data_IF_687703003667
#
_entry.id   IF_687703003667
#
_cell.length_a   1.000
_cell.length_b   1.000
_cell.length_c   1.000
_cell.angle_alpha   90.00
_cell.angle_beta   90.00
_cell.angle_gamma   90.00
#
_symmetry.space_group_name_H-M   'P 1'
#
loop_
_entity.id
_entity.type
_entity.pdbx_description
1 polymer ?
#
# COMPACT_ATOMS: atom_id res chain seq x y z
N UNK A 1 -9.44 23.63 -6.46
CA UNK A 1 -9.30 22.95 -4.87
C UNK A 1 -9.69 21.35 -5.20
N UNK A 2 -11.16 21.33 -4.96
CA UNK A 2 -11.25 19.88 -4.88
C UNK A 2 -11.08 18.91 -6.46
N UNK A 3 -10.74 19.65 -7.16
CA UNK A 3 -10.16 18.92 -8.64
C UNK A 3 -8.80 18.86 -8.80
N UNK A 4 -8.33 19.60 -7.77
CA UNK A 4 -6.70 19.59 -7.70
C UNK A 4 -6.24 18.25 -6.76
N UNK A 5 -6.73 18.51 -6.10
CA UNK A 5 -6.55 17.37 -4.58
C UNK A 5 -6.63 15.77 -5.69
N UNK A 6 -7.93 16.16 -6.28
CA UNK A 6 -8.38 14.78 -7.13
C UNK A 6 -7.34 14.81 -8.02
N UNK A 7 -6.77 15.91 -8.47
CA UNK A 7 -5.82 15.68 -9.30
C UNK A 7 -4.47 15.15 -9.05
N UNK A 8 -3.76 15.84 -7.64
CA UNK A 8 -2.88 15.08 -7.02
C UNK A 8 -2.82 13.49 -6.74
N UNK A 9 -4.54 13.07 -6.62
CA UNK A 9 -5.07 11.61 -6.42
C UNK A 9 -4.82 11.32 -7.75
N UNK A 10 -5.03 11.74 -8.90
CA UNK A 10 -5.26 11.38 -10.54
C UNK A 10 -3.85 11.15 -10.42
N UNK A 11 -2.90 11.98 -10.39
CA UNK A 11 -1.13 12.14 -10.56
C UNK A 11 -0.99 10.27 -9.96
N UNK A 12 -1.60 10.63 -8.93
CA UNK A 12 -0.63 9.87 -7.80
C UNK A 12 -1.60 8.08 -7.69
N UNK A 13 -2.42 7.94 -8.42
CA UNK A 13 -3.30 6.83 -8.77
C UNK A 13 -3.09 6.63 -10.56
N UNK A 14 -2.43 7.67 -11.53
CA UNK A 14 -1.85 6.96 -12.64
C UNK A 14 -0.73 7.05 -13.02
N UNK A 15 -0.31 7.75 -11.90
CA UNK A 15 1.31 6.73 -11.09
C UNK A 15 0.90 4.94 -11.00
N UNK A 16 -0.19 4.93 -10.80
CA UNK A 16 -0.38 3.29 -11.15
C UNK A 16 -1.27 2.87 -12.62
N UNK A 17 -1.21 3.96 -13.16
CA UNK A 17 -1.82 3.41 -14.64
C UNK A 17 -1.57 3.50 -15.92
N UNK A 18 -1.16 4.86 -16.10
CA UNK A 18 -0.05 5.26 -17.54
C UNK A 18 1.33 6.30 -17.93
N UNK A 19 2.14 5.24 -18.13
CA UNK A 19 3.62 5.85 -18.72
C UNK A 19 3.26 6.06 -20.47
N UNK A 20 3.82 7.24 -20.26
CA UNK A 20 4.47 8.05 -21.69
C UNK A 20 5.14 9.23 -21.48
N UNK A 21 6.29 9.71 -21.39
CA UNK A 21 7.31 10.48 -22.50
C UNK A 21 6.75 11.96 -22.07
N UNK A 22 7.95 12.96 -21.74
CA UNK A 22 8.37 13.77 -22.57
C UNK A 22 9.68 14.33 -21.28
N UNK A 23 10.69 14.46 -21.99
CA UNK A 23 12.07 14.86 -21.52
C UNK A 23 11.93 16.43 -21.49
N UNK A 24 12.55 17.29 -20.30
CA UNK A 24 13.96 17.86 -20.57
C UNK A 24 13.88 19.12 -18.66
N UNK A 25 15.13 19.02 -18.83
CA UNK A 25 16.18 20.23 -17.87
C UNK A 25 15.25 20.79 -17.02
N UNK A 26 15.54 21.80 -15.64
CA UNK A 26 17.11 22.25 -15.50
C UNK A 26 17.55 22.04 -13.78
N UNK A 27 18.41 21.67 -13.45
CA UNK A 27 19.65 22.32 -12.50
C UNK A 27 19.11 23.52 -11.68
N UNK A 28 20.09 23.37 -11.00
CA UNK A 28 20.77 24.40 -9.77
C UNK A 28 19.88 24.77 -8.51
N UNK A 29 19.88 25.05 -7.22
CA UNK A 29 21.20 25.80 -6.30
C UNK A 29 21.11 25.39 -5.02
N UNK A 30 22.33 25.04 -4.26
CA UNK A 30 23.10 25.79 -3.33
C UNK A 30 22.40 25.49 -2.26
N UNK A 31 22.42 24.79 -0.79
CA UNK A 31 23.16 25.54 0.45
C UNK A 31 23.08 26.52 1.19
N UNK A 32 22.57 26.66 2.26
CA UNK A 32 23.08 27.77 3.55
C UNK A 32 22.81 27.04 4.77
N UNK A 33 23.95 26.76 5.68
CA UNK A 33 23.71 26.83 6.84
C UNK A 33 23.46 27.85 7.75
N UNK A 34 22.76 27.75 9.39
CA UNK A 34 23.04 28.33 10.80
C UNK A 34 22.62 27.67 11.62
N UNK A 35 23.79 27.42 12.43
CA UNK A 35 23.56 27.30 14.19
C UNK A 35 23.07 28.11 15.02
N UNK A 36 22.82 27.40 16.11
CA UNK A 36 21.89 28.13 17.12
C UNK A 36 22.94 28.88 17.96
N UNK A 37 22.28 29.65 19.01
CA UNK A 37 22.97 30.48 19.93
C UNK A 37 21.90 30.37 21.08
N UNK A 38 22.51 29.91 22.60
CA UNK A 38 21.98 29.87 23.73
C UNK A 38 21.39 30.76 24.63
N UNK A 39 20.27 30.02 25.71
CA UNK A 39 20.19 30.24 26.96
C UNK A 39 19.41 31.63 27.55
N UNK A 40 18.88 31.72 28.39
CA UNK A 40 18.98 31.69 29.94
C UNK A 40 17.74 31.18 30.26
N UNK A 41 17.57 30.47 31.41
CA UNK A 41 16.50 30.50 32.63
C UNK A 41 17.11 31.70 34.03
N UNK A 42 15.68 32.23 34.23
CA UNK A 42 15.92 32.39 36.01
C UNK A 42 14.33 32.03 36.84
N UNK A 43 14.65 31.28 37.83
CA UNK A 43 13.35 31.02 38.82
C UNK A 43 12.49 32.00 39.43
N UNK A 44 11.30 31.49 40.08
CA UNK A 44 10.76 32.51 41.01
C UNK A 44 9.37 32.75 41.85
N UNK A 45 9.30 31.30 42.13
CA UNK A 45 8.19 30.84 43.13
C UNK A 45 6.71 31.57 43.70
N UNK A 46 5.84 30.72 44.15
CA UNK A 46 4.35 30.82 44.24
C UNK A 46 4.65 31.44 45.96
N UNK A 47 3.46 32.41 45.98
CA UNK A 47 2.40 32.25 47.20
C UNK A 47 0.93 32.32 47.36
N UNK A 48 0.32 31.24 47.83
CA UNK A 48 -1.07 31.61 48.12
C UNK A 48 -1.79 32.51 49.21
N UNK A 49 -2.20 33.39 49.26
CA UNK A 49 -3.94 33.41 50.52
C UNK A 49 -5.31 33.29 49.66
N UNK A 50 -5.80 32.97 50.86
CA UNK A 50 -7.02 32.56 50.53
C UNK A 50 -8.03 33.50 51.55
N UNK A 51 -8.75 34.13 51.55
CA UNK A 51 -10.16 34.32 52.39
C UNK A 51 -11.19 35.54 52.20
N UNK A 52 -12.33 34.83 51.82
CA UNK A 52 -13.42 35.49 52.46
C UNK A 52 -14.16 36.91 51.95
N UNK A 53 -15.64 37.01 51.40
CA UNK A 53 -16.76 37.14 51.86
C UNK A 53 -16.72 38.96 52.03
N UNK A 54 -17.61 38.83 51.20
CA UNK A 54 -18.53 40.75 51.72
C UNK A 54 -19.75 40.81 50.52
N UNK A 55 -20.92 40.61 50.65
CA UNK A 55 -21.76 40.93 49.57
C UNK A 55 -22.15 42.62 50.12
N UNK A 56 -22.20 43.37 49.13
CA UNK A 56 -22.51 44.49 48.89
C UNK A 56 -22.96 45.11 46.84
N UNK A 57 -24.16 44.99 46.86
CA UNK A 57 -25.04 45.14 45.79
C UNK A 57 -24.62 46.89 45.49
N UNK A 58 -23.76 46.91 44.58
CA UNK A 58 -24.31 48.53 43.70
C UNK A 58 -24.66 48.15 42.56
N UNK A 59 -25.50 48.16 41.99
CA UNK A 59 -26.01 48.38 40.13
C UNK A 59 -25.25 49.53 39.38
N UNK A 60 -24.32 49.15 39.37
CA UNK A 60 -23.33 49.86 37.83
C UNK A 60 -24.37 49.65 36.93
N UNK A 61 -24.72 50.18 36.30
CA UNK A 61 -25.71 50.57 34.49
C UNK A 61 -24.22 50.48 34.22
N UNK A 62 -23.37 49.36 33.88
CA UNK A 62 -22.57 49.31 32.77
C UNK A 62 -23.52 49.11 31.20
N UNK A 63 -23.25 50.08 31.06
CA UNK A 63 -23.53 50.07 29.12
C UNK A 63 -22.95 48.86 28.64
N UNK A 64 -24.06 48.04 28.47
CA UNK A 64 -23.00 46.71 26.97
C UNK A 64 -23.82 46.90 26.02
N UNK A 65 -22.55 47.98 25.71
CA UNK A 65 -21.88 48.21 24.18
C UNK A 65 -21.69 46.67 23.83
N UNK A 66 -22.67 46.50 23.13
CA UNK A 66 -22.62 44.79 22.85
C UNK A 66 -21.31 45.52 21.37
N UNK A 67 -19.98 44.55 21.77
CA UNK A 67 -18.92 44.54 20.99
C UNK A 67 -19.45 43.19 20.00
N UNK A 68 -20.38 43.91 19.09
CA UNK A 68 -20.69 42.93 17.93
C UNK A 68 -19.53 42.18 17.63
N UNK A 69 -19.43 41.10 17.63
CA UNK A 69 -18.45 39.95 17.10
C UNK A 69 -18.15 40.22 15.50
N UNK A 70 -17.15 40.59 14.60
CA UNK A 70 -17.06 40.76 13.42
C UNK A 70 -17.36 39.47 12.78
N UNK A 71 -17.28 38.54 13.58
CA UNK A 71 -17.76 37.31 13.03
C UNK A 71 -19.57 37.15 13.04
N UNK A 72 -19.77 36.32 12.38
CA UNK A 72 -21.29 35.72 12.04
C UNK A 72 -20.90 34.16 11.69
N UNK A 73 -21.90 33.42 12.60
CA UNK A 73 -22.20 31.83 11.87
C UNK A 73 -23.17 31.95 11.12
N UNK A 74 -23.33 30.66 10.39
CA UNK A 74 -24.20 30.87 9.48
C UNK A 74 -24.14 29.50 8.40
N UNK A 75 -24.93 29.90 7.23
CA UNK A 75 -24.66 28.61 6.24
C UNK A 75 -24.73 29.48 5.08
N UNK A 76 -23.86 28.74 4.14
CA UNK A 76 -23.76 29.57 2.45
C UNK A 76 -23.30 28.41 1.26
N UNK A 77 -24.44 28.60 0.56
CA UNK A 77 -24.23 27.62 -0.53
C UNK A 77 -23.82 28.15 -1.57
N UNK A 78 -22.97 28.17 -2.48
CA UNK A 78 -22.45 28.38 -3.76
C UNK A 78 -23.83 27.80 -4.96
N UNK A 79 -23.26 28.53 -6.34
CA UNK A 79 -24.11 28.09 -7.74
C UNK A 79 -23.24 26.78 -7.73
N UNK A 80 -22.82 26.04 -7.15
CA UNK A 80 -22.19 24.55 -7.91
C UNK A 80 -22.67 23.54 -6.81
N UNK A 81 -23.48 24.44 -5.64
CA UNK A 81 -24.47 23.40 -4.84
C UNK A 81 -23.26 23.32 -3.49
N UNK A 82 -22.06 23.76 -3.51
CA UNK A 82 -21.34 23.40 -2.30
C UNK A 82 -21.51 24.30 -1.25
N UNK A 83 -21.82 23.81 -0.04
CA UNK A 83 -22.37 24.20 1.56
C UNK A 83 -21.46 24.29 2.26
N UNK A 84 -20.90 25.61 2.50
CA UNK A 84 -20.29 25.93 4.03
C UNK A 84 -21.31 26.23 5.19
N UNK A 85 -20.78 25.45 6.43
CA UNK A 85 -21.48 26.10 7.79
C UNK A 85 -19.99 26.52 8.65
N UNK A 86 -20.31 27.63 9.57
CA UNK A 86 -19.12 28.10 9.88
C UNK A 86 -19.35 29.66 10.22
N UNK A 87 -18.18 30.32 10.23
CA UNK A 87 -17.62 31.74 10.76
C UNK A 87 -17.63 32.33 9.28
N UNK A 88 -18.05 33.36 9.05
CA UNK A 88 -17.68 34.79 8.29
C UNK A 88 -17.22 35.70 8.57
N UNK A 89 -16.74 36.92 8.25
CA UNK A 89 -16.17 38.09 8.51
C UNK A 89 -16.35 38.83 6.73
N UNK A 90 -16.76 39.66 6.85
CA UNK A 90 -16.86 40.40 5.54
C UNK A 90 -17.60 39.56 4.24
N UNK A 91 -18.04 38.66 4.87
CA UNK A 91 -18.86 37.70 3.22
C UNK A 91 -18.05 36.68 2.99
N UNK A 92 -16.61 36.65 3.58
CA UNK A 92 -15.60 35.65 3.47
C UNK A 92 -15.71 34.71 4.77
N UNK A 93 -15.05 33.29 4.36
CA UNK A 93 -14.97 31.99 4.79
C UNK A 93 -14.41 32.31 6.08
N UNK A 94 -13.97 32.26 7.40
CA UNK A 94 -13.37 32.63 8.24
C UNK A 94 -13.43 32.33 9.62
N UNK A 95 -12.26 31.68 10.34
CA UNK A 95 -12.79 30.77 11.49
C UNK A 95 -12.87 29.35 11.41
N UNK A 96 -13.28 28.81 12.21
CA UNK A 96 -13.41 27.10 12.74
C UNK A 96 -14.93 26.92 11.51
N UNK A 97 -14.81 26.14 10.26
CA UNK A 97 -15.90 25.76 9.30
C UNK A 97 -15.57 24.29 8.51
N UNK A 98 -16.95 23.89 8.05
CA UNK A 98 -16.63 23.10 7.31
C UNK A 98 -17.46 23.10 5.95
N UNK A 99 -16.61 22.64 4.68
CA UNK A 99 -17.42 22.89 3.27
C UNK A 99 -17.59 21.52 3.21
N UNK A 100 -19.14 21.44 2.73
CA UNK A 100 -19.93 20.54 1.85
C UNK A 100 -19.58 19.99 0.53
N UNK A 101 -19.41 19.18 -0.13
CA UNK A 101 -19.38 19.42 -1.64
C UNK A 101 -20.16 18.66 -1.98
N UNK A 102 -21.35 18.90 -3.25
CA UNK A 102 -21.87 18.03 -3.60
C UNK A 102 -21.89 16.73 -4.24
N UNK A 103 -20.66 15.98 -4.69
CA UNK A 103 -20.17 14.29 -4.50
C UNK A 103 -20.83 13.91 -3.18
N UNK A 104 -20.82 14.34 -1.82
CA UNK A 104 -20.71 13.89 -0.84
C UNK A 104 -19.19 13.93 0.16
N UNK A 105 -18.42 14.44 -0.49
CA UNK A 105 -17.19 14.91 0.13
C UNK A 105 -16.73 16.06 1.18
N UNK A 106 -16.45 16.66 2.32
CA UNK A 106 -15.98 18.00 2.97
C UNK A 106 -14.90 18.24 3.11
N UNK A 107 -14.73 19.12 3.53
CA UNK A 107 -13.08 19.95 4.30
C UNK A 107 -13.99 20.48 5.50
N UNK A 108 -12.94 20.18 6.63
CA UNK A 108 -12.87 20.85 7.64
C UNK A 108 -11.51 21.19 8.25
N UNK A 109 -11.63 22.77 8.68
CA UNK A 109 -10.54 23.36 9.23
C UNK A 109 -10.92 24.91 9.70
N UNK A 110 -9.50 25.39 9.45
CA UNK A 110 -9.52 26.92 9.91
C UNK A 110 -9.73 27.58 8.45
N UNK A 111 -10.35 28.97 8.36
CA UNK A 111 -10.58 29.44 7.19
C UNK A 111 -9.90 30.75 7.64
N UNK A 112 -9.53 31.22 6.85
CA UNK A 112 -8.94 33.04 6.87
C UNK A 112 -9.22 33.14 5.60
N UNK A 113 -9.82 34.59 5.16
CA UNK A 113 -9.78 35.23 3.95
C UNK A 113 -10.57 34.29 2.89
N UNK A 114 -11.36 33.29 3.18
CA UNK A 114 -11.84 32.48 2.43
C UNK A 114 -11.26 31.20 1.91
N UNK A 115 -9.85 31.28 2.52
CA UNK A 115 -8.72 29.87 1.82
C UNK A 115 -8.67 29.31 3.59
N UNK A 116 -8.27 27.69 3.24
CA UNK A 116 -8.24 27.29 4.37
C UNK A 116 -6.24 26.98 4.92
N UNK A 117 -6.37 26.98 6.36
CA UNK A 117 -5.26 27.51 7.12
C UNK A 117 -4.64 26.65 8.22
N UNK A 118 -3.74 25.98 8.51
CA UNK A 118 -3.09 25.50 9.56
C UNK A 118 -3.78 24.37 9.97
N UNK A 119 -4.23 23.52 10.71
CA UNK A 119 -4.99 21.84 10.54
C UNK A 119 -6.32 22.20 10.01
N UNK A 120 -6.29 20.73 9.39
CA UNK A 120 -7.45 20.44 8.77
C UNK A 120 -7.76 19.39 8.03
N UNK A 121 -8.81 19.09 8.00
CA UNK A 121 -9.25 17.43 7.34
C UNK A 121 -10.28 17.04 6.06
N UNK A 122 -9.64 17.10 5.07
CA UNK A 122 -10.75 16.64 3.96
C UNK A 122 -11.04 15.08 3.80
N UNK A 123 -11.97 15.04 3.11
CA UNK A 123 -12.96 13.55 3.36
C UNK A 123 -13.55 13.35 1.46
N UNK A 124 -12.49 12.83 0.60
CA UNK A 124 -13.75 12.59 -0.38
C UNK A 124 -15.02 11.79 -0.15
N UNK A 125 -16.06 11.66 -1.83
CA UNK A 125 -16.73 10.59 -1.66
C UNK A 125 -16.62 9.13 -1.12
N UNK A 126 -15.28 9.42 -1.71
CA UNK A 126 -15.81 7.67 -1.46
C UNK A 126 -15.23 7.25 0.22
N UNK A 127 -14.62 7.96 0.85
CA UNK A 127 -14.40 8.17 2.34
C UNK A 127 -13.02 8.07 2.76
N UNK A 128 -11.79 8.46 1.46
CA UNK A 128 -10.41 8.70 1.99
C UNK A 128 -10.78 9.66 2.24
N UNK A 129 -9.84 9.95 3.48
CA UNK A 129 -9.23 11.47 4.54
C UNK A 129 -7.91 11.37 4.73
N UNK A 130 -7.70 12.84 4.65
CA UNK A 130 -6.40 13.73 4.46
C UNK A 130 -6.66 14.55 5.59
N UNK A 131 -5.44 14.15 6.51
CA UNK A 131 -5.88 15.19 7.36
C UNK A 131 -4.05 15.71 7.20
N UNK A 132 -3.63 17.25 8.01
CA UNK A 132 -2.43 17.53 8.08
C UNK A 132 -2.52 19.16 7.88
N UNK A 133 -1.48 20.09 7.68
CA UNK A 133 -1.52 21.77 7.10
C UNK A 133 -1.91 22.30 5.99
N UNK A 134 -2.24 22.65 6.19
CA UNK A 134 -3.14 23.55 4.85
C UNK A 134 -2.40 25.16 4.78
N UNK A 135 -2.42 25.59 3.87
CA UNK A 135 -2.14 27.03 3.58
C UNK A 135 -2.03 27.38 2.61
N UNK A 136 -2.83 28.74 1.79
CA UNK A 136 -3.71 28.85 0.97
C UNK A 136 -4.39 28.26 0.39
N UNK A 137 -5.19 27.50 1.42
CA UNK A 137 -6.04 26.24 0.97
C UNK A 137 -5.94 24.91 -0.20
N UNK A 138 -3.96 24.99 0.38
CA UNK A 138 -3.44 23.91 -0.48
C UNK A 138 -2.96 23.29 0.94
N UNK A 139 -2.75 21.56 0.88
CA UNK A 139 -1.99 21.15 2.20
C UNK A 139 -0.32 21.10 1.58
N UNK A 140 -0.04 21.74 2.84
CA UNK A 140 1.74 22.18 2.41
C UNK A 140 2.05 22.02 4.41
N UNK A 141 2.99 21.31 3.91
CA UNK A 141 3.94 20.95 5.55
C UNK A 141 3.32 19.27 5.82
N UNK A 142 3.60 18.76 7.34
CA UNK A 142 3.03 17.31 7.38
C UNK A 142 1.89 17.20 7.45
N UNK A 143 1.51 15.50 6.70
CA UNK A 143 -0.13 15.16 6.72
C UNK A 143 -0.12 13.67 6.81
N UNK A 144 -0.85 12.91 6.77
CA UNK A 144 -1.67 11.65 7.02
C UNK A 144 -2.91 11.70 5.58
N UNK A 145 -2.30 10.42 4.62
CA UNK A 145 -3.48 9.76 4.23
C UNK A 145 -3.93 8.77 4.50
N UNK A 146 -5.31 8.53 4.77
CA UNK A 146 -6.18 7.30 5.38
C UNK A 146 -7.24 6.95 4.41
N UNK A 147 -7.59 5.44 3.99
CA UNK A 147 -8.18 5.09 3.49
C UNK A 147 -9.01 4.50 4.32
N UNK A 148 -10.85 4.05 3.61
CA UNK A 148 -11.94 4.34 4.22
C UNK A 148 -11.65 2.74 5.19
N UNK A 149 -11.94 2.55 5.84
CA UNK A 149 -11.74 2.08 7.06
C UNK A 149 -10.78 1.90 8.05
N UNK A 150 -9.91 2.94 8.03
CA UNK A 150 -8.77 3.81 8.98
C UNK A 150 -7.61 3.37 8.55
N UNK A 151 -7.43 2.66 7.25
CA UNK A 151 -6.25 2.24 6.66
C UNK A 151 -4.88 3.11 6.66
N UNK A 152 -3.85 3.52 7.26
CA UNK A 152 -3.31 4.49 7.39
C UNK A 152 -1.94 4.50 5.82
N UNK A 153 -2.57 4.79 4.77
CA UNK A 153 -1.41 4.75 3.50
C UNK A 153 -0.80 5.86 3.55
N UNK A 154 -0.27 6.78 3.97
CA UNK A 154 0.59 8.03 3.64
C UNK A 154 1.00 8.61 4.79
N UNK A 155 1.90 8.44 5.18
CA UNK A 155 2.56 9.91 6.57
C UNK A 155 3.65 10.25 6.02
N UNK A 156 3.56 11.92 5.85
CA UNK A 156 4.97 12.11 5.52
C UNK A 156 4.46 13.76 5.23
N UNK A 157 5.84 14.85 4.18
CA UNK A 157 5.21 16.01 4.02
C UNK A 157 4.64 15.90 2.73
N UNK A 158 4.00 17.42 2.72
CA UNK A 158 2.83 17.50 0.86
C UNK A 158 4.03 19.30 0.76
N UNK A 159 3.89 19.06 -0.52
CA UNK A 159 3.48 20.86 -1.04
C UNK A 159 2.68 21.03 -1.89
N UNK A 160 2.23 21.94 -1.89
CA UNK A 160 1.12 22.25 -3.14
C UNK A 160 0.14 21.17 -3.37
N UNK A 161 -0.49 20.39 -2.33
CA UNK A 161 -1.36 19.31 -2.82
C UNK A 161 -0.76 18.15 -2.76
N UNK A 162 0.63 17.87 -2.92
CA UNK A 162 1.17 16.64 -3.88
C UNK A 162 2.47 16.22 -2.55
N UNK A 163 2.13 14.51 -2.17
CA UNK A 163 3.38 14.12 -1.53
C UNK A 163 4.86 14.68 -1.47
N UNK A 164 5.45 15.08 -1.07
CA UNK A 164 6.67 15.65 -0.86
C UNK A 164 7.93 15.49 -0.05
N UNK A 165 8.56 15.90 0.05
CA UNK A 165 9.74 15.76 1.26
C UNK A 165 10.36 14.16 1.68
N UNK A 166 10.52 14.20 3.23
CA UNK A 166 10.17 13.41 3.54
C UNK A 166 9.02 12.14 3.72
N UNK A 167 8.37 10.90 3.83
CA UNK A 167 7.23 10.23 3.95
C UNK A 167 7.41 8.57 3.89
N UNK A 168 6.34 7.64 4.57
CA UNK A 168 6.42 6.59 4.76
C UNK A 168 4.69 6.32 3.89
N UNK A 169 4.73 5.44 3.16
CA UNK A 169 3.46 4.71 2.05
C UNK A 169 3.12 3.42 2.86
N UNK A 170 2.48 3.20 3.13
CA UNK A 170 2.10 1.48 3.66
C UNK A 170 1.44 1.04 3.14
N UNK A 171 1.05 -0.45 2.92
CA UNK A 171 0.60 -1.25 1.67
C UNK A 171 -0.34 -2.27 2.57
N UNK A 172 -1.46 -2.54 1.80
CA UNK A 172 -2.22 -3.13 2.46
C UNK A 172 -1.96 -4.74 2.97
N UNK A 173 -0.95 -5.23 2.27
CA UNK A 173 0.19 -6.30 2.58
C UNK A 173 0.85 -5.96 3.28
N UNK A 174 1.05 -5.14 4.14
CA UNK A 174 1.97 -5.03 5.32
C UNK A 174 3.30 -4.23 4.96
N UNK A 175 3.77 -4.27 3.92
CA UNK A 175 4.75 -3.56 3.19
C UNK A 175 4.71 -2.30 3.39
N UNK A 176 5.78 -1.60 3.35
CA UNK A 176 5.72 0.00 3.22
C UNK A 176 7.31 0.56 3.17
N UNK A 177 7.09 1.67 2.21
CA UNK A 177 8.27 2.32 1.87
C UNK A 177 8.56 3.68 2.56
N UNK A 178 10.14 4.00 2.36
CA UNK A 178 10.27 4.74 3.52
C UNK A 178 11.32 5.97 2.54
N UNK A 179 11.21 7.31 2.45
CA UNK A 179 11.78 7.76 1.67
C UNK A 179 11.99 9.11 1.22
N UNK A 180 12.39 9.45 0.20
CA UNK A 180 11.78 11.10 -0.38
C UNK A 180 11.50 10.97 -1.51
N UNK A 181 10.40 12.07 -1.35
CA UNK A 181 9.13 11.99 -2.21
C UNK A 181 9.42 13.50 -2.66
N UNK A 182 9.02 13.65 -4.46
CA UNK A 182 9.51 14.42 -5.44
C UNK A 182 7.91 14.90 -6.18
N UNK A 183 6.94 15.75 -6.07
CA UNK A 183 5.97 15.94 -7.10
C UNK A 183 5.20 14.46 -6.44
N UNK A 184 4.79 13.74 -5.55
CA UNK A 184 4.00 12.65 -5.53
C UNK A 184 5.03 11.46 -5.62
N UNK A 185 6.03 11.27 -6.15
CA UNK A 185 6.73 10.35 -7.08
C UNK A 185 8.11 10.08 -5.41
N UNK A 186 8.03 8.26 -5.59
CA UNK A 186 9.57 8.37 -4.67
C UNK A 186 10.69 8.50 -5.47
N UNK A 187 11.55 9.20 -4.83
CA UNK A 187 12.81 9.70 -5.88
C UNK A 187 14.12 9.65 -4.71
N UNK A 188 14.87 9.01 -4.67
CA UNK A 188 16.26 8.87 -4.57
C UNK A 188 16.77 7.80 -3.30
N UNK A 189 17.12 8.09 -2.36
CA UNK A 189 17.47 6.55 -1.31
C UNK A 189 16.14 6.66 -0.66
N UNK A 190 15.76 5.72 -0.30
CA UNK A 190 14.67 5.21 -0.01
C UNK A 190 14.72 3.06 0.49
N UNK A 191 13.51 2.96 1.73
CA UNK A 191 14.21 1.47 1.97
C UNK A 191 12.08 0.93 1.85
N UNK A 192 12.28 -0.43 1.54
CA UNK A 192 11.47 -0.44 1.38
C UNK A 192 11.16 -1.89 2.35
N UNK A 193 10.65 -1.94 3.08
CA UNK A 193 9.91 -2.79 4.25
C UNK A 193 9.37 -3.73 3.95
N UNK A 194 9.74 -5.27 4.34
CA UNK A 194 8.78 -6.39 3.92
C UNK A 194 7.91 -6.77 5.24
N UNK A 195 6.59 -7.04 5.19
CA UNK A 195 5.93 -7.26 5.84
C UNK A 195 6.27 -7.78 7.57
N UNK A 196 7.12 -8.45 7.21
CA UNK A 196 7.90 -8.74 8.90
C UNK A 196 8.38 -7.68 9.45
N UNK A 197 8.40 -6.43 8.86
CA UNK A 197 9.26 -5.05 9.58
C UNK A 197 10.74 -5.10 9.98
N UNK A 198 11.34 -6.29 9.73
CA UNK A 198 12.85 -6.42 10.44
C UNK A 198 13.66 -6.91 8.86
N UNK A 199 13.08 -7.50 7.69
CA UNK A 199 13.80 -7.54 6.47
C UNK A 199 13.13 -6.35 5.08
N UNK A 200 14.15 -6.02 4.19
CA UNK A 200 13.74 -5.13 3.14
C UNK A 200 14.66 -4.64 2.13
N UNK A 201 14.72 -3.80 1.17
CA UNK A 201 15.27 -3.25 0.51
C UNK A 201 15.68 -1.50 0.26
N UNK A 202 16.99 -1.74 0.61
CA UNK A 202 17.57 -0.34 0.63
C UNK A 202 18.43 0.04 -0.55
N UNK A 203 18.09 1.44 -1.13
CA UNK A 203 19.12 1.29 -2.41
C UNK A 203 18.36 3.20 -3.24
N UNK A 204 18.26 3.19 -4.52
CA UNK A 204 17.85 3.78 -5.18
C UNK A 204 16.42 3.59 -5.93
N UNK A 205 16.15 4.64 -5.47
CA UNK A 205 14.33 5.24 -6.63
C UNK A 205 14.71 6.17 -7.38
N UNK A 206 13.85 6.21 -8.54
CA UNK A 206 13.56 6.83 -9.01
C UNK A 206 12.06 7.28 -10.40
N UNK A 207 11.08 8.19 -10.21
CA UNK A 207 9.59 8.21 -10.30
C UNK A 207 9.28 7.00 -10.32
N UNK A 208 8.81 6.88 -8.68
CA UNK A 208 8.63 5.59 -7.89
C UNK A 208 9.20 4.31 -8.09
N UNK A 209 9.75 3.56 -8.92
CA UNK A 209 10.54 2.57 -9.74
C UNK A 209 11.81 2.64 -8.77
N UNK A 210 12.18 1.59 -7.96
CA UNK A 210 13.16 0.61 -7.91
C UNK A 210 14.67 0.53 -8.73
N UNK A 211 15.17 1.45 -8.70
CA UNK A 211 16.51 1.51 -9.75
C UNK A 211 17.35 0.36 -9.53
N UNK A 212 17.63 0.01 -8.24
CA UNK A 212 19.01 -0.17 -7.46
C UNK A 212 18.70 -0.95 -6.16
N UNK A 213 18.49 -1.98 -5.69
CA UNK A 213 18.72 -2.31 -3.79
C UNK A 213 19.12 -3.22 -3.55
N UNK A 214 19.68 -3.11 -2.47
CA UNK A 214 20.30 -4.72 -1.59
C UNK A 214 19.52 -5.33 -0.76
N UNK A 215 19.36 -6.31 -0.49
CA UNK A 215 18.61 -7.08 0.83
C UNK A 215 19.48 -6.29 1.91
N UNK A 216 18.67 -6.21 3.01
CA UNK A 216 18.84 -5.97 4.59
C UNK A 216 18.18 -6.98 5.54
N UNK A 217 18.36 -7.23 6.31
CA UNK A 217 17.74 -8.38 7.18
C UNK A 217 18.10 -9.31 7.73
N UNK A 218 18.07 -10.40 8.03
CA UNK A 218 18.41 -11.99 8.25
C UNK A 218 18.20 -12.10 7.13
N UNK A 219 19.66 -13.10 6.51
CA UNK A 219 19.73 -13.94 4.99
C UNK A 219 19.32 -15.34 5.47
N UNK A 220 18.44 -15.91 4.58
CA UNK A 220 18.08 -17.11 4.23
C UNK A 220 19.43 -18.13 4.43
N UNK A 221 19.20 -19.06 5.30
CA UNK A 221 20.08 -19.98 5.32
C UNK A 221 20.31 -20.92 4.10
N UNK A 222 19.68 -20.67 2.95
CA UNK A 222 19.53 -21.63 1.68
C UNK A 222 20.36 -20.53 1.39
N UNK A 223 21.60 -21.12 0.80
CA UNK A 223 22.09 -20.28 -0.70
C UNK A 223 21.57 -20.11 -1.61
N UNK A 224 21.10 -18.72 -2.68
CA UNK A 224 20.80 -18.95 -3.56
C UNK A 224 21.21 -19.95 -4.84
N UNK A 225 20.57 -20.81 -5.09
CA UNK A 225 20.80 -22.02 -6.00
C UNK A 225 21.92 -21.47 -7.03
N UNK A 226 21.57 -20.82 -7.97
CA UNK A 226 21.99 -20.61 -9.29
C UNK A 226 22.79 -19.26 -8.93
N UNK A 227 23.19 -18.49 -8.07
CA UNK A 227 24.20 -17.02 -8.21
C UNK A 227 25.47 -17.75 -7.27
N UNK A 228 26.54 -17.11 -8.56
CA UNK A 228 27.76 -17.45 -8.64
C UNK A 228 28.63 -17.57 -7.06
N UNK A 229 28.14 -16.31 -6.58
CA UNK A 229 28.69 -15.84 -4.64
C UNK A 229 27.61 -16.39 -3.72
N UNK A 230 26.98 -16.73 -4.13
CA UNK A 230 25.71 -17.96 -3.43
C UNK A 230 25.72 -16.53 -1.83
N UNK A 231 25.71 -15.29 -1.93
CA UNK A 231 25.83 -14.69 -1.04
C UNK A 231 24.49 -13.70 -1.53
N UNK A 232 23.46 -13.76 -0.58
CA UNK A 232 22.14 -12.95 -0.24
C UNK A 232 22.35 -10.98 -0.19
N UNK A 233 23.61 -10.97 0.28
CA UNK A 233 23.77 -9.50 0.17
C UNK A 233 24.77 -8.95 -0.75
N UNK A 234 25.32 -9.78 -1.79
CA UNK A 234 25.32 -9.57 -3.25
C UNK A 234 24.81 -9.20 -4.58
N UNK A 235 23.86 -9.62 -3.89
CA UNK A 235 22.33 -9.56 -4.72
C UNK A 235 21.87 -8.08 -4.77
N UNK A 236 21.63 -7.99 -5.80
CA UNK A 236 21.17 -6.72 -6.95
C UNK A 236 19.58 -6.49 -7.44
N UNK A 237 18.57 -5.95 -6.41
CA UNK A 237 17.64 -5.85 -7.04
C UNK A 237 16.62 -4.72 -7.90
N UNK A 238 16.24 -4.51 -8.98
CA UNK A 238 15.75 -3.17 -8.91
C UNK A 238 13.52 -3.70 -9.40
N UNK A 239 13.35 -2.75 -10.25
CA UNK A 239 11.74 -2.69 -10.30
C UNK A 239 11.97 -4.08 -11.93
N UNK A 240 11.08 -4.75 -12.11
CA UNK A 240 11.40 -5.77 -12.80
C UNK A 240 9.83 -6.25 -13.23
N UNK A 241 9.00 -5.43 -13.79
CA UNK A 241 7.73 -6.01 -13.39
C UNK A 241 7.48 -6.61 -14.66
N UNK A 242 6.49 -7.76 -15.01
CA UNK A 242 6.75 -8.28 -15.94
C UNK A 242 5.45 -8.16 -16.96
N UNK A 243 5.57 -8.81 -18.34
CA UNK A 243 5.23 -7.84 -19.45
C UNK A 243 4.17 -9.49 -20.07
N UNK A 244 3.66 -9.18 -21.30
CA UNK A 244 2.61 -10.53 -22.32
C UNK A 244 3.94 -10.90 -22.51
N UNK A 245 4.89 -11.38 -23.01
CA UNK A 245 6.13 -11.59 -23.49
C UNK A 245 7.22 -11.62 -22.52
N UNK A 246 7.54 -11.33 -21.23
CA UNK A 246 8.57 -11.71 -20.33
C UNK A 246 8.30 -11.67 -18.99
N UNK A 247 8.31 -12.71 -18.26
CA UNK A 247 7.72 -12.98 -16.90
C UNK A 247 8.86 -12.17 -15.53
N UNK A 248 10.19 -12.10 -16.32
CA UNK A 248 11.25 -11.51 -15.17
C UNK A 248 12.23 -11.25 -16.39
N UNK A 249 13.21 -9.86 -16.07
CA UNK A 249 14.39 -10.21 -16.63
C UNK A 249 15.43 -10.73 -15.54
N UNK A 250 15.41 -11.30 -14.46
CA UNK A 250 16.12 -12.07 -14.04
C UNK A 250 15.25 -13.62 -12.95
N UNK A 251 14.93 -14.38 -14.10
CA UNK A 251 14.22 -15.23 -13.56
C UNK A 251 14.27 -16.55 -12.57
N UNK A 252 15.67 -16.55 -12.55
CA UNK A 252 16.49 -16.95 -10.94
C UNK A 252 17.03 -16.30 -10.09
N UNK A 253 16.68 -15.24 -9.84
CA UNK A 253 16.99 -14.13 -8.47
C UNK A 253 16.65 -14.22 -8.18
N UNK A 254 15.60 -15.11 -6.82
CA UNK A 254 15.02 -15.45 -5.81
C UNK A 254 14.99 -14.27 -4.78
N UNK A 255 13.31 -14.28 -4.61
CA UNK A 255 13.04 -13.13 -3.56
C UNK A 255 13.69 -13.62 -2.09
N UNK A 256 13.94 -12.58 -1.43
CA UNK A 256 14.69 -13.11 -0.24
C UNK A 256 13.84 -13.54 0.86
N UNK A 257 12.80 -12.34 0.89
CA UNK A 257 11.94 -12.61 1.96
C UNK A 257 11.13 -13.98 1.52
N UNK A 258 10.99 -14.59 0.55
CA UNK A 258 9.84 -15.41 0.24
C UNK A 258 10.58 -16.63 0.37
N UNK A 259 12.05 -16.74 0.01
CA UNK A 259 13.35 -17.68 0.18
C UNK A 259 13.60 -17.94 1.73
N UNK A 260 13.49 -16.97 3.01
CA UNK A 260 13.14 -17.60 3.96
C UNK A 260 11.91 -18.08 4.60
N UNK A 261 11.40 -18.05 4.21
CA UNK A 261 10.06 -18.82 4.20
C UNK A 261 9.28 -19.71 3.84
N UNK A 262 9.59 -19.68 2.66
CA UNK A 262 8.96 -21.09 1.57
C UNK A 262 9.64 -21.83 1.12
N UNK A 263 9.57 -23.37 0.79
CA UNK A 263 10.33 -23.60 -0.25
C UNK A 263 9.46 -24.71 -0.78
N UNK A 264 10.10 -25.42 -2.26
CA UNK A 264 9.39 -26.27 -2.62
C UNK A 264 9.70 -27.58 -2.67
N UNK A 265 9.00 -28.42 -2.22
CA UNK A 265 8.95 -30.05 -2.24
C UNK A 265 8.00 -31.13 -2.80
N UNK A 266 7.79 -32.64 -2.60
CA UNK A 266 7.05 -33.35 -2.66
C UNK A 266 5.87 -33.02 -2.20
N UNK A 267 4.84 -32.57 -2.82
CA UNK A 267 3.22 -32.17 -1.89
C UNK A 267 2.89 -33.78 -1.60
N UNK A 268 2.55 -33.53 -0.05
CA UNK A 268 1.68 -34.56 0.80
C UNK A 268 0.51 -34.67 -0.01
N UNK A 269 -0.46 -34.40 -1.17
CA UNK A 269 -1.65 -34.86 -1.65
C UNK A 269 -1.51 -35.82 -2.76
N UNK A 270 -2.17 -36.96 -2.32
CA UNK A 270 -2.61 -37.77 -3.40
C UNK A 270 -3.41 -37.60 -4.21
N UNK A 271 -2.73 -37.75 -5.68
CA UNK A 271 -3.53 -37.21 -6.70
C UNK A 271 -4.66 -38.70 -6.97
N UNK A 272 -5.42 -38.05 -7.75
CA UNK A 272 -6.58 -39.03 -8.30
C UNK A 272 -6.38 -39.48 -9.56
N UNK A 273 -6.27 -41.28 -9.56
CA UNK A 273 -5.92 -41.89 -10.57
C UNK A 273 -6.93 -41.67 -11.98
N UNK A 274 -6.21 -41.07 -12.90
CA UNK A 274 -7.11 -41.73 -14.06
C UNK A 274 -6.92 -42.87 -14.64
N UNK A 275 -7.21 -43.55 -14.95
CA UNK A 275 -7.55 -45.09 -15.60
C UNK A 275 -6.85 -45.21 -16.92
N UNK A 276 -5.64 -45.50 -16.65
CA UNK A 276 -5.19 -45.79 -17.76
C UNK A 276 -3.51 -45.99 -17.60
N UNK A 277 -3.14 -44.77 -16.56
CA UNK A 277 -1.62 -44.76 -16.94
C UNK A 277 -1.08 -45.53 -15.44
N UNK A 278 -0.26 -45.98 -15.41
CA UNK A 278 0.66 -47.18 -14.84
C UNK A 278 1.73 -45.70 -13.95
N UNK A 279 1.65 -45.70 -12.79
CA UNK A 279 2.53 -44.70 -12.16
C UNK A 279 1.35 -43.61 -11.49
N UNK A 280 0.79 -43.50 -10.33
CA UNK A 280 -0.11 -42.92 -9.98
C UNK A 280 0.70 -41.57 -9.43
N UNK A 281 -0.46 -40.71 -9.99
CA UNK A 281 -0.07 -39.05 -10.24
C UNK A 281 -0.23 -38.44 -8.69
N UNK A 282 1.09 -38.36 -8.36
CA UNK A 282 1.18 -37.09 -6.94
C UNK A 282 0.25 -36.02 -7.55
N UNK A 283 -0.25 -35.08 -6.37
CA UNK A 283 -0.16 -33.79 -6.82
C UNK A 283 1.08 -33.20 -7.68
N UNK A 284 2.50 -32.90 -7.61
CA UNK A 284 3.77 -33.73 -7.97
C UNK A 284 4.70 -32.52 -6.70
N UNK A 285 5.07 -31.54 -7.29
CA UNK A 285 5.20 -30.72 -6.15
C UNK A 285 4.37 -29.45 -5.66
N UNK A 286 4.83 -29.72 -4.40
CA UNK A 286 4.04 -28.65 -3.48
C UNK A 286 5.13 -27.01 -2.70
N UNK A 287 4.38 -26.27 -2.17
CA UNK A 287 4.65 -25.22 -1.61
C UNK A 287 4.65 -25.09 -0.28
N UNK A 288 5.96 -25.25 0.40
CA UNK A 288 5.77 -25.60 2.18
C UNK A 288 6.63 -24.73 3.19
N UNK A 289 6.20 -24.36 3.93
CA UNK A 289 7.15 -23.14 5.79
C UNK A 289 8.10 -24.10 5.84
N UNK A 290 8.79 -23.12 5.59
CA UNK A 290 10.11 -22.97 6.25
C UNK A 290 10.53 -23.01 7.75
N UNK A 291 9.41 -21.73 8.12
CA UNK A 291 8.82 -21.14 9.47
C UNK A 291 7.78 -21.42 9.74
N UNK A 292 7.53 -21.30 10.87
CA UNK A 292 5.79 -20.92 11.35
C UNK A 292 5.62 -19.56 11.12
N UNK A 293 3.79 -19.54 10.50
CA UNK A 293 3.60 -18.07 10.46
C UNK A 293 2.22 -18.06 10.89
N UNK A 294 1.67 -16.63 11.01
CA UNK A 294 0.65 -15.97 11.91
C UNK A 294 -0.65 -15.99 10.55
N UNK A 295 -1.65 -16.15 11.54
CA UNK A 295 -3.14 -15.64 10.71
C UNK A 295 -2.50 -13.87 10.05
N UNK A 296 -3.10 -14.40 8.63
CA UNK A 296 -2.80 -13.12 7.51
C UNK A 296 -1.47 -12.36 7.77
N UNK A 297 -0.39 -13.43 7.90
CA UNK A 297 1.14 -13.37 7.23
C UNK A 297 1.23 -13.82 5.65
N UNK A 298 1.69 -12.63 5.16
CA UNK A 298 2.31 -12.45 3.87
C UNK A 298 3.23 -13.82 3.87
N UNK A 299 3.32 -15.06 2.94
CA UNK A 299 3.67 -16.52 2.97
C UNK A 299 4.67 -16.33 1.53
N UNK A 300 4.28 -16.42 0.50
CA UNK A 300 4.95 -16.48 -0.81
C UNK A 300 4.42 -15.22 -2.06
N UNK A 301 4.94 -15.09 -3.25
CA UNK A 301 4.66 -14.32 -4.04
C UNK A 301 4.11 -14.69 -5.40
N UNK A 302 3.10 -14.28 -5.87
CA UNK A 302 2.69 -14.71 -7.44
C UNK A 302 2.68 -13.78 -8.35
N UNK A 303 3.98 -13.83 -8.98
CA UNK A 303 4.27 -13.10 -10.02
C UNK A 303 4.41 -13.98 -11.51
N UNK A 304 4.17 -13.68 -12.64
CA UNK A 304 4.06 -14.22 -13.77
C UNK A 304 3.64 -13.17 -15.13
N UNK A 305 3.67 -13.60 -16.05
CA UNK A 305 3.38 -13.21 -17.53
C UNK A 305 1.47 -12.36 -17.27
N UNK A 306 1.75 -11.46 -17.74
CA UNK A 306 0.63 -10.61 -17.65
C UNK A 306 -0.30 -10.97 -18.96
N UNK A 307 -1.48 -11.31 -19.03
CA UNK A 307 -2.41 -11.67 -20.02
C UNK A 307 -3.57 -11.00 -20.42
N UNK A 308 -4.48 -10.20 -21.16
CA UNK A 308 -5.43 -9.62 -20.92
C UNK A 308 -6.97 -10.87 -20.57
N UNK A 309 -7.89 -10.96 -20.04
CA UNK A 309 -8.75 -12.30 -19.73
C UNK A 309 -9.32 -12.59 -21.22
N UNK A 310 -8.87 -12.10 -22.20
CA UNK A 310 -10.06 -11.91 -23.58
C UNK A 310 -9.32 -13.12 -24.25
N UNK A 311 -7.53 -12.89 -23.94
CA UNK A 311 -6.84 -13.68 -24.28
C UNK A 311 -6.85 -15.76 -23.69
N UNK A 312 -6.60 -14.93 -21.91
CA UNK A 312 -7.10 -16.47 -21.23
C UNK A 312 -7.58 -17.33 -22.04
N UNK A 313 -8.98 -16.45 -21.70
CA UNK A 313 -10.80 -17.38 -21.69
C UNK A 313 -10.44 -18.31 -23.31
N UNK A 314 -10.07 -17.74 -23.86
CA UNK A 314 -9.38 -18.52 -25.59
C UNK A 314 -8.30 -19.37 -25.79
N UNK A 315 -7.67 -19.63 -25.01
CA UNK A 315 -6.51 -20.41 -24.64
C UNK A 315 -6.77 -21.48 -24.74
N UNK A 316 -6.61 -23.08 -24.82
CA UNK A 316 -6.65 -24.01 -24.14
C UNK A 316 -6.50 -24.51 -22.95
N UNK A 317 -7.39 -24.80 -22.06
CA UNK A 317 -6.97 -25.02 -20.43
C UNK A 317 -6.10 -25.51 -20.01
N UNK A 318 -5.21 -26.58 -20.77
CA UNK A 318 -4.09 -27.02 -20.86
C UNK A 318 -2.82 -25.97 -20.44
N UNK A 319 -2.71 -24.99 -21.03
CA UNK A 319 -2.28 -24.10 -20.66
C UNK A 319 -2.50 -22.92 -19.46
N UNK A 320 -3.25 -23.14 -18.87
CA UNK A 320 -4.18 -22.10 -18.09
C UNK A 320 -4.00 -22.50 -16.64
N UNK A 321 -2.83 -23.77 -16.08
CA UNK A 321 -3.08 -24.69 -14.99
C UNK A 321 -1.68 -23.67 -13.84
N UNK A 322 -1.63 -23.25 -13.99
CA UNK A 322 -0.89 -21.77 -13.24
C UNK A 322 -1.68 -20.11 -13.84
N UNK A 323 -2.54 -20.21 -14.12
CA UNK A 323 -3.30 -18.54 -14.61
C UNK A 323 -4.33 -18.31 -13.25
N UNK A 324 -3.72 -17.48 -12.70
CA UNK A 324 -4.91 -16.81 -11.89
C UNK A 324 -5.42 -15.25 -12.07
N UNK A 325 -6.65 -14.72 -12.05
CA UNK A 325 -6.89 -13.36 -12.18
C UNK A 325 -6.16 -12.40 -11.18
N UNK A 326 -5.62 -11.52 -11.59
CA UNK A 326 -5.22 -10.13 -11.20
C UNK A 326 -6.19 -9.23 -10.86
N UNK A 327 -6.99 -8.48 -11.53
CA UNK A 327 -7.74 -7.61 -11.30
C UNK A 327 -8.71 -8.02 -12.75
N UNK A 328 -9.37 -6.95 -12.82
CA UNK A 328 -10.42 -6.92 -14.18
C UNK A 328 -10.60 -7.08 -15.08
N UNK A 329 -9.12 -6.79 -15.90
CA UNK A 329 -8.20 -6.71 -17.12
C UNK A 329 -7.71 -7.62 -17.62
N UNK A 330 -6.45 -7.97 -16.09
CA UNK A 330 -5.49 -8.73 -16.31
C UNK A 330 -5.75 -10.15 -15.69
N UNK A 331 -4.89 -11.05 -16.33
CA UNK A 331 -4.52 -12.40 -15.62
C UNK A 331 -3.22 -12.26 -15.22
N UNK A 332 -2.62 -12.68 -14.51
CA UNK A 332 -1.26 -13.39 -14.09
C UNK A 332 -1.40 -15.36 -14.50
N UNK A 333 0.12 -15.22 -15.17
CA UNK A 333 0.34 -16.70 -15.59
C UNK A 333 1.77 -17.13 -15.53
N UNK A 334 2.09 -18.30 -14.75
CA UNK A 334 3.49 -18.95 -14.96
C UNK A 334 3.26 -20.46 -15.99
N UNK A 335 3.63 -19.76 -17.03
CA UNK A 335 3.52 -20.95 -18.05
C UNK A 335 4.67 -22.21 -17.75
N UNK A 336 3.79 -23.61 -18.62
CA UNK A 336 4.91 -24.56 -18.42
C UNK A 336 6.30 -24.53 -18.83
N UNK A 337 6.90 -23.25 -19.69
CA UNK A 337 8.44 -23.46 -19.64
C UNK A 337 9.14 -22.59 -18.46
N UNK A 338 8.12 -21.90 -17.30
CA UNK A 338 8.69 -21.84 -16.05
C UNK A 338 8.46 -22.41 -15.11
N UNK A 339 7.49 -23.17 -15.78
CA UNK A 339 7.04 -24.14 -13.84
C UNK A 339 8.05 -24.55 -13.26
N UNK A 340 9.21 -24.96 -13.29
CA UNK A 340 10.32 -25.97 -13.16
C UNK A 340 11.48 -24.40 -12.16
N UNK A 341 11.38 -24.91 -10.80
CA UNK A 341 12.42 -23.60 -10.45
C UNK A 341 13.56 -23.94 -10.47
N UNK A 342 14.24 -24.59 -11.92
CA UNK A 342 15.19 -24.00 -11.89
C UNK A 342 15.66 -23.17 -13.29
N UNK A 343 14.08 -22.89 -13.69
CA UNK A 343 14.06 -21.87 -14.82
C UNK A 343 13.60 -20.82 -14.50
N UNK A 344 12.15 -20.78 -13.59
CA UNK A 344 12.24 -19.59 -12.42
C UNK A 344 12.28 -20.43 -10.76
N UNK A 345 12.38 -19.47 -10.25
CA UNK A 345 12.54 -18.84 -8.90
C UNK A 345 12.39 -17.40 -8.42
N UNK A 346 12.05 -16.73 -9.14
CA UNK A 346 11.70 -15.15 -8.64
C UNK A 346 11.16 -15.47 -7.76
N UNK A 347 9.99 -16.11 -7.98
CA UNK A 347 8.50 -16.21 -6.96
C UNK A 347 8.07 -17.38 -6.66
N UNK A 348 7.33 -18.02 -6.05
CA UNK A 348 7.53 -19.30 -5.80
C UNK A 348 5.70 -19.78 -5.60
N UNK A 349 4.47 -18.49 -5.60
CA UNK A 349 3.67 -18.77 -5.16
C UNK A 349 2.13 -19.80 -6.46
N UNK A 350 2.94 -20.03 -7.01
CA UNK A 350 2.44 -20.79 -8.29
C UNK A 350 2.59 -22.50 -7.98
N UNK A 351 3.49 -22.60 -6.90
CA UNK A 351 3.72 -24.27 -6.22
C UNK A 351 2.78 -24.44 -5.53
N UNK A 352 1.71 -23.24 -5.05
CA UNK A 352 0.78 -23.86 -3.84
C UNK A 352 -0.26 -24.72 -4.22
N UNK A 353 -0.48 -26.13 -3.66
CA UNK A 353 -1.39 -26.57 -4.54
C UNK A 353 -2.95 -26.26 -4.02
N UNK A 354 -3.80 -27.26 -4.30
CA UNK A 354 -5.33 -26.62 -4.24
C UNK A 354 -5.71 -27.54 -3.32
N UNK A 355 -6.83 -27.37 -2.58
CA UNK A 355 -7.52 -27.40 -1.13
C UNK A 355 -9.14 -26.89 -0.97
N UNK A 356 -10.07 -27.82 -0.89
CA UNK A 356 -11.30 -27.43 -0.52
C UNK A 356 -11.22 -26.75 1.07
N UNK A 357 -10.20 -27.42 1.87
CA UNK A 357 -10.21 -26.95 3.25
C UNK A 357 -8.81 -26.20 3.52
N UNK A 358 -8.34 -25.22 2.66
CA UNK A 358 -7.24 -24.37 2.30
C UNK A 358 -6.64 -24.15 3.79
N UNK A 359 -5.48 -23.95 3.95
CA UNK A 359 -4.63 -23.22 5.03
C UNK A 359 -4.48 -21.43 4.82
N UNK A 360 -4.15 -21.40 3.01
CA UNK A 360 -4.10 -19.91 2.76
C UNK A 360 -4.90 -19.62 1.91
N UNK A 361 -4.70 -17.90 1.41
CA UNK A 361 -5.66 -17.70 0.33
C UNK A 361 -4.84 -16.22 -0.42
N UNK A 362 -5.18 -16.67 -1.69
CA UNK A 362 -4.77 -15.45 -2.67
C UNK A 362 -5.14 -14.29 -2.42
N UNK A 363 -4.66 -13.12 -2.00
CA UNK A 363 -4.53 -11.65 -1.73
C UNK A 363 -3.91 -10.65 -2.40
N UNK A 364 -4.66 -9.53 -3.01
CA UNK A 364 -3.59 -8.49 -3.76
C UNK A 364 -2.32 -8.16 -2.96
N UNK A 365 -0.77 -7.80 -3.77
CA UNK A 365 0.35 -7.64 -3.06
C UNK A 365 0.67 -6.93 -4.21
N UNK A 366 1.39 -5.51 -3.38
CA UNK A 366 2.78 -4.81 -4.15
C UNK A 366 4.06 -5.31 -3.65
N UNK A 367 4.61 -5.56 -4.71
CA UNK A 367 6.29 -5.78 -4.91
C UNK A 367 7.11 -4.51 -5.34
N UNK A 368 7.96 -4.31 -4.84
CA UNK A 368 8.88 -3.39 -5.55
C UNK A 368 9.51 -3.82 -6.26
N UNK A 369 9.32 -4.99 -6.73
CA UNK A 369 10.68 -5.51 -8.04
C UNK A 369 9.48 -5.96 -9.11
N UNK A 370 8.12 -6.92 -8.69
CA UNK A 370 7.05 -7.17 -9.54
C UNK A 370 6.35 -6.32 -9.81
N UNK A 371 6.01 -5.21 -9.18
CA UNK A 371 4.57 -4.21 -9.47
C UNK A 371 3.45 -4.65 -8.70
N UNK A 372 2.56 -4.89 -9.20
CA UNK A 372 1.27 -5.03 -8.58
C UNK A 372 1.08 -6.56 -9.19
N UNK A 373 0.48 -7.39 -7.94
CA UNK A 373 0.60 -9.10 -8.59
C UNK A 373 -0.27 -9.79 -7.33
N UNK A 374 -0.24 -10.77 -7.03
CA UNK A 374 -1.00 -12.05 -6.48
C UNK A 374 0.08 -12.17 -5.14
N UNK A 375 -0.09 -12.35 -3.46
CA UNK A 375 0.41 -13.12 -3.06
C UNK A 375 -0.09 -14.26 -2.42
N UNK A 376 0.40 -14.92 -1.04
CA UNK A 376 -0.07 -15.69 -1.16
C UNK A 376 -0.34 -15.36 1.05
N UNK A 377 -1.09 -15.87 1.40
CA UNK A 377 -1.63 -14.99 3.20
C UNK A 377 -2.31 -16.14 3.86
N UNK A 378 -1.89 -16.76 4.49
CA UNK A 378 -2.09 -17.50 5.56
C UNK A 378 -3.38 -17.45 6.21
N UNK A 379 -4.62 -18.48 5.93
CA UNK A 379 -5.70 -18.08 7.12
C UNK A 379 -5.88 -18.37 8.27
N UNK A 380 -4.88 -19.07 8.79
CA UNK A 380 -4.62 -19.33 10.12
C UNK A 380 -3.22 -19.25 10.66
N UNK A 381 -3.10 -19.54 11.65
CA UNK A 381 -1.56 -20.33 12.31
C UNK A 381 -1.12 -21.43 11.59
N UNK A 382 0.12 -21.26 11.24
CA UNK A 382 0.69 -22.86 10.43
C UNK A 382 2.11 -22.83 10.71
N UNK A 383 2.35 -24.15 10.81
CA UNK A 383 3.42 -24.32 11.86
C UNK A 383 4.60 -24.44 10.63
N UNK A 384 6.22 -24.54 10.76
CA UNK A 384 7.24 -24.79 10.02
C UNK A 384 7.36 -26.50 9.60
N UNK A 385 7.06 -26.69 7.82
CA UNK A 385 6.85 -27.80 7.32
C UNK A 385 5.84 -28.43 6.97
N UNK A 386 4.72 -27.17 7.59
CA UNK A 386 3.19 -27.21 6.84
C UNK A 386 3.04 -26.99 5.00
N UNK A 387 2.48 -28.29 4.59
CA UNK A 387 2.08 -27.62 2.96
C UNK A 387 1.27 -26.20 2.71
N UNK A 388 1.76 -26.01 2.03
CA UNK A 388 0.48 -24.22 1.91
C UNK A 388 -0.52 -24.44 0.61
N UNK A 389 -1.90 -24.59 1.20
CA UNK A 389 -2.80 -25.10 0.53
C UNK A 389 -3.91 -23.71 0.21
N UNK A 390 -4.31 -23.47 -1.17
CA UNK A 390 -5.04 -22.20 -1.59
C UNK A 390 -5.88 -23.09 -2.28
N UNK A 391 -7.34 -21.94 -2.17
CA UNK A 391 -8.37 -22.80 -2.79
C UNK A 391 -8.68 -21.47 -4.49
N UNK A 392 -8.52 -22.45 -5.42
CA UNK A 392 -8.36 -22.12 -6.45
C UNK A 392 -9.19 -21.07 -7.03
N UNK A 393 -10.33 -21.97 -6.64
CA UNK A 393 -12.00 -20.42 -7.26
C UNK A 393 -12.17 -20.98 -8.47
N UNK A 394 -12.08 -22.44 -9.16
CA UNK A 394 -12.40 -22.31 -10.49
C UNK A 394 -14.06 -22.09 -10.57
N UNK A 395 -14.54 -21.53 -11.38
CA UNK A 395 -16.69 -21.64 -11.77
C UNK A 395 -16.64 -21.91 -12.58
N UNK A 396 -15.71 -21.74 -13.94
CA UNK A 396 -16.20 -22.09 -15.55
C UNK A 396 -16.05 -23.58 -15.64
N UNK A 397 -14.70 -23.20 -16.48
CA UNK A 397 -14.20 -24.48 -16.46
C UNK A 397 -13.39 -25.03 -15.65
N UNK A 398 -13.56 -26.25 -15.58
CA UNK A 398 -12.42 -27.07 -14.01
C UNK A 398 -11.87 -28.29 -15.05
N UNK A 399 -10.76 -28.27 -14.11
CA UNK A 399 -9.77 -29.36 -14.74
C UNK A 399 -10.54 -30.91 -14.38
N UNK A 400 -10.54 -31.90 -14.75
CA UNK A 400 -10.78 -33.11 -14.24
C UNK A 400 -10.33 -33.62 -12.91
N UNK A 401 -9.28 -33.59 -12.70
CA UNK A 401 -9.03 -33.57 -11.21
C UNK A 401 -9.25 -32.91 -10.16
N UNK A 402 -9.72 -31.92 -10.73
CA UNK A 402 -10.60 -30.43 -9.83
C UNK A 402 -12.05 -31.47 -9.40
N UNK A 403 -12.53 -31.27 -10.91
CA UNK A 403 -13.94 -31.91 -10.74
C UNK A 403 -13.82 -33.12 -9.56
N UNK A 404 -13.17 -33.79 -9.47
CA UNK A 404 -13.19 -35.39 -8.83
C UNK A 404 -12.97 -34.99 -7.29
N UNK A 405 -11.88 -34.29 -7.19
CA UNK A 405 -12.13 -33.74 -5.63
C UNK A 405 -12.87 -33.04 -4.82
N UNK A 406 -13.83 -32.45 -5.94
CA UNK A 406 -14.73 -31.40 -5.60
C UNK A 406 -16.06 -32.20 -5.39
N UNK A 407 -16.34 -33.36 -5.79
CA UNK A 407 -17.22 -34.04 -5.73
C UNK A 407 -16.99 -35.08 -4.23
N UNK A 408 -15.71 -35.41 -3.91
CA UNK A 408 -15.53 -36.28 -3.26
C UNK A 408 -15.65 -35.16 -1.71
N UNK A 409 -15.23 -34.00 -1.78
CA UNK A 409 -15.62 -32.93 -0.51
C UNK A 409 -17.03 -32.83 -0.37
N UNK A 410 -17.70 -32.65 -1.66
CA UNK A 410 -19.44 -32.47 -1.29
C UNK A 410 -19.97 -33.70 -0.68
N UNK A 411 -19.60 -34.80 -0.57
CA UNK A 411 -19.77 -36.08 -0.07
C UNK A 411 -19.90 -36.30 1.32
N UNK A 412 -18.51 -35.26 2.14
CA UNK A 412 -18.03 -35.60 3.16
C UNK A 412 -18.63 -34.60 4.12
N UNK A 413 -19.52 -33.85 3.36
CA UNK A 413 -20.53 -32.78 3.98
C UNK A 413 -21.81 -32.71 4.35
#
# INVERSE_FOLDING_TARGET
MAREVRRGRRQAGNAQSQGRETTKQDQDVKRSKRKPNSAERVDGTSRKQQRKSGNSSIARKSRNAAVMSPYKRGMKEDEDGARYEGRFKDGMLEGRGTIYFPDGGWQQGIWRDGQMEGEGEYVDDEGYRIHGCWKDGLLNGPGQEVAPGGFLVYQGEFKDGVRNGMGTLNFLDGGRVYGSWVNGELHGQAEYWYPDGKSGLNGVWKHGDMKEAKYFGKTPDSPPLHWPEKDWRSLIYCCDESTQESISSSPLLPDPYEAERCRVGTSSLCGTKDEGVAGGNEAGEGLFLRTSAQEGELLSFYNGIRYPHAVVDKRAWKMNGNCISLDEEFAIDVPPEHSSIDRYCASLGHKANHSFQPNAEYAPCFHPRFGHIKCIRALRRMEAGEEVLVHYGYTNQMPRWYLQIKRAHEVIR
#
